data_IF_119107293195
#
_entry.id   IF_119107293195
#
_cell.length_a   1.000
_cell.length_b   1.000
_cell.length_c   1.000
_cell.angle_alpha   90.00
_cell.angle_beta   90.00
_cell.angle_gamma   90.00
#
_symmetry.space_group_name_H-M   'P 1'
#
loop_
_entity.id
_entity.type
_entity.pdbx_description
1 polymer ?
#
# COMPACT_ATOMS: atom_id res chain seq x y z
N UNK A 1 14.01 -11.87 -28.84
CA UNK A 1 13.62 -11.49 -27.24
C UNK A 1 12.90 -10.88 -26.93
N UNK A 2 11.66 -11.38 -26.06
CA UNK A 2 11.09 -10.01 -25.56
C UNK A 2 11.00 -10.33 -24.59
N UNK A 3 11.13 -8.83 -24.21
CA UNK A 3 11.10 -7.24 -23.23
C UNK A 3 10.26 -8.16 -21.89
N UNK A 4 10.86 -7.65 -20.74
CA UNK A 4 10.67 -8.55 -19.76
C UNK A 4 9.82 -7.02 -18.65
N UNK A 5 8.57 -6.70 -18.26
CA UNK A 5 7.96 -6.36 -16.82
C UNK A 5 7.56 -6.96 -16.29
N UNK A 6 8.32 -6.97 -14.73
CA UNK A 6 7.76 -7.98 -13.71
C UNK A 6 7.19 -6.81 -12.47
N UNK A 7 6.13 -7.02 -12.38
CA UNK A 7 5.57 -6.12 -11.56
C UNK A 7 5.64 -6.88 -9.70
N UNK A 8 6.37 -6.74 -9.00
CA UNK A 8 6.50 -6.90 -7.95
C UNK A 8 5.58 -6.47 -6.68
N UNK A 9 4.96 -6.57 -6.28
CA UNK A 9 3.93 -6.68 -5.45
C UNK A 9 4.43 -6.92 -3.60
N UNK A 10 5.03 -5.80 -3.55
CA UNK A 10 5.58 -5.52 -2.05
C UNK A 10 4.72 -5.31 -0.80
N UNK A 11 5.12 -5.23 -0.12
CA UNK A 11 4.91 -5.12 1.61
C UNK A 11 5.83 -3.86 2.46
N UNK A 12 5.45 -3.10 3.28
CA UNK A 12 6.41 -2.05 3.95
C UNK A 12 6.84 -3.13 5.34
N UNK A 13 7.23 -4.17 4.74
CA UNK A 13 7.93 -5.67 6.10
C UNK A 13 8.79 -5.79 5.83
N UNK A 14 9.54 -6.03 6.93
CA UNK A 14 11.69 -6.32 6.38
C UNK A 14 11.32 -7.90 5.79
N UNK A 15 10.67 -8.78 6.39
CA UNK A 15 10.63 -9.93 5.79
C UNK A 15 10.75 -10.17 4.17
N UNK A 16 9.78 -8.75 3.86
CA UNK A 16 9.51 -9.47 2.28
C UNK A 16 11.12 -8.99 1.79
N UNK A 17 12.31 -7.92 2.29
CA UNK A 17 13.19 -7.06 1.45
C UNK A 17 13.99 -8.76 0.95
N UNK A 18 14.25 -9.28 1.78
CA UNK A 18 15.21 -10.61 0.72
C UNK A 18 14.80 -10.94 -0.60
N UNK A 19 13.34 -11.43 -0.85
CA UNK A 19 12.49 -11.65 -2.04
C UNK A 19 12.92 -10.31 -2.94
N UNK A 20 12.05 -8.82 -2.29
CA UNK A 20 12.31 -7.77 -2.99
C UNK A 20 13.50 -7.80 -4.11
N UNK A 21 14.67 -8.31 -3.13
CA UNK A 21 16.31 -8.29 -3.65
C UNK A 21 16.50 -9.36 -4.73
N UNK A 22 16.24 -10.84 -4.54
CA UNK A 22 16.25 -11.39 -5.67
C UNK A 22 15.28 -11.13 -6.88
N UNK A 23 14.21 -10.45 -6.68
CA UNK A 23 13.84 -10.42 -8.02
C UNK A 23 14.21 -9.06 -8.45
N UNK A 24 14.65 -8.09 -7.57
CA UNK A 24 14.66 -6.55 -8.40
C UNK A 24 15.89 -6.92 -9.41
N UNK A 25 16.95 -7.86 -8.62
CA UNK A 25 18.71 -8.02 -9.01
C UNK A 25 18.34 -9.08 -10.88
N UNK A 26 17.57 -9.48 -10.80
CA UNK A 26 17.46 -9.99 -12.16
C UNK A 26 17.33 -9.19 -13.31
N UNK A 27 16.50 -7.49 -13.11
CA UNK A 27 16.24 -6.79 -14.22
C UNK A 27 17.38 -5.36 -14.29
N UNK A 28 17.32 -4.97 -15.58
CA UNK A 28 18.22 -3.92 -15.52
C UNK A 28 18.03 -2.56 -14.87
N UNK A 29 16.15 -2.23 -14.36
CA UNK A 29 16.11 -1.35 -13.87
C UNK A 29 15.04 -1.62 -12.53
N UNK A 30 15.10 -1.02 -11.72
CA UNK A 30 14.06 -0.94 -10.88
C UNK A 30 13.25 0.48 -10.41
N UNK A 31 11.63 0.55 -10.78
CA UNK A 31 11.05 1.45 -10.56
C UNK A 31 10.23 1.49 -8.89
N UNK A 32 10.24 2.58 -8.40
CA UNK A 32 10.07 2.53 -6.92
C UNK A 32 8.76 3.03 -6.91
N UNK A 33 8.08 2.69 -5.86
CA UNK A 33 6.15 3.00 -5.54
C UNK A 33 6.89 4.62 -4.81
N UNK A 34 7.76 5.51 -5.06
CA UNK A 34 8.32 6.61 -3.98
C UNK A 34 7.93 7.32 -5.15
N UNK A 35 7.78 9.31 -5.04
CA UNK A 35 8.40 10.22 -5.88
C UNK A 35 9.61 10.32 -5.79
N UNK A 36 10.13 11.21 -6.82
CA UNK A 36 11.68 11.70 -6.39
C UNK A 36 11.74 12.92 -5.47
N UNK A 37 13.09 12.32 -4.47
CA UNK A 37 13.10 12.82 -3.55
C UNK A 37 14.83 13.86 -3.84
N UNK A 38 15.36 15.02 -3.01
CA UNK A 38 16.16 14.98 -2.71
C UNK A 38 17.04 14.66 -2.17
N UNK A 39 18.30 14.42 -2.97
CA UNK A 39 19.69 13.65 -2.12
C UNK A 39 19.54 11.73 -2.49
N UNK A 40 18.31 11.39 -2.97
CA UNK A 40 18.18 10.03 -3.25
C UNK A 40 19.31 9.23 -4.14
N UNK A 41 19.74 10.14 -5.27
CA UNK A 41 20.52 9.44 -5.92
C UNK A 41 22.38 9.45 -5.39
N UNK A 42 22.52 10.57 -4.63
CA UNK A 42 23.56 10.64 -3.64
C UNK A 42 23.63 9.97 -3.10
N UNK A 43 22.75 9.27 -2.09
CA UNK A 43 22.86 7.94 -1.30
C UNK A 43 22.73 6.37 -2.41
N UNK A 44 22.22 6.39 -3.58
CA UNK A 44 22.09 5.29 -3.94
C UNK A 44 24.11 5.42 -4.47
N UNK A 45 25.11 6.71 -4.86
CA UNK A 45 26.15 6.38 -5.17
C UNK A 45 27.43 6.69 -3.57
N UNK A 46 26.84 6.30 -2.38
CA UNK A 46 27.13 6.19 -1.75
C UNK A 46 28.03 7.95 -1.03
N UNK A 47 27.56 8.93 -1.80
CA UNK A 47 28.12 9.98 -1.40
C UNK A 47 27.18 11.08 -0.28
N UNK A 48 26.24 10.52 0.30
CA UNK A 48 25.12 10.80 0.98
C UNK A 48 25.15 9.54 1.81
N UNK A 49 25.37 9.68 3.00
CA UNK A 49 24.80 8.29 4.26
C UNK A 49 23.24 8.05 4.05
N UNK A 50 22.95 6.85 4.41
CA UNK A 50 21.13 6.36 4.80
C UNK A 50 20.85 7.44 5.51
N UNK A 51 21.88 7.41 7.21
CA UNK A 51 20.85 8.34 7.77
C UNK A 51 20.71 9.10 7.41
N UNK A 52 22.23 10.20 6.86
CA UNK A 52 21.40 12.12 6.26
C UNK A 52 20.67 12.12 5.11
N UNK A 53 20.66 11.11 4.97
CA UNK A 53 18.93 10.87 3.19
C UNK A 53 17.99 10.70 4.31
N UNK A 54 17.74 9.98 5.01
CA UNK A 54 16.58 9.56 6.11
C UNK A 54 15.91 10.72 7.20
N UNK A 55 16.97 11.55 7.32
CA UNK A 55 16.82 12.57 8.62
C UNK A 55 15.91 13.82 7.90
N UNK A 56 15.69 13.99 6.25
CA UNK A 56 15.43 14.57 5.78
C UNK A 56 13.66 14.49 5.09
N UNK A 57 13.25 13.41 5.65
CA UNK A 57 12.10 12.35 5.07
C UNK A 57 11.15 11.83 6.13
N UNK A 58 10.17 11.93 6.38
CA UNK A 58 9.18 11.37 7.09
C UNK A 58 8.75 10.14 6.79
N UNK A 59 9.20 9.04 7.00
CA UNK A 59 8.47 7.49 7.20
C UNK A 59 8.16 7.03 8.07
N UNK A 60 7.19 5.98 7.80
CA UNK A 60 6.41 5.54 8.70
C UNK A 60 6.64 4.05 8.93
N UNK A 61 8.00 3.47 8.43
CA UNK A 61 8.29 2.36 8.60
C UNK A 61 9.78 2.46 8.74
N UNK A 62 10.85 3.19 9.61
CA UNK A 62 12.12 3.70 10.00
C UNK A 62 13.28 2.29 9.87
N UNK A 63 13.10 1.17 10.30
CA UNK A 63 13.63 -0.06 10.36
C UNK A 63 13.83 -0.60 8.58
N UNK A 64 12.50 -0.63 7.97
CA UNK A 64 12.25 -1.06 6.82
C UNK A 64 12.82 -0.30 5.70
N UNK A 65 12.70 0.85 5.64
CA UNK A 65 13.15 2.03 5.28
C UNK A 65 14.68 1.96 5.04
N UNK A 66 15.69 2.24 5.90
CA UNK A 66 17.01 2.07 6.07
C UNK A 66 17.45 0.62 5.42
N UNK A 67 16.57 -0.52 5.63
CA UNK A 67 17.51 -1.56 5.00
C UNK A 67 16.74 -1.72 3.80
N UNK A 68 15.44 -1.09 2.93
CA UNK A 68 15.67 -0.95 1.88
C UNK A 68 16.30 -0.31 1.08
N UNK A 69 16.85 1.14 1.64
CA UNK A 69 17.77 2.10 1.03
C UNK A 69 19.16 1.11 0.84
N UNK A 70 20.00 0.45 2.03
CA UNK A 70 20.76 0.01 2.35
C UNK A 70 20.80 -1.28 0.41
N UNK A 71 19.70 -1.96 0.89
CA UNK A 71 19.44 -2.70 -0.35
C UNK A 71 19.41 -2.12 -1.42
N UNK A 72 18.91 -1.47 -1.59
CA UNK A 72 18.76 -0.57 -3.10
C UNK A 72 20.25 -0.14 -3.26
N UNK A 73 21.01 0.74 -2.75
CA UNK A 73 22.72 0.97 -2.39
C UNK A 73 23.35 -0.20 -3.41
N UNK A 74 23.37 -1.46 -2.62
CA UNK A 74 24.23 -2.66 -3.33
C UNK A 74 23.30 -3.17 -4.44
N UNK A 75 22.35 -3.18 -5.05
CA UNK A 75 21.88 -2.95 -6.23
C UNK A 75 22.22 -2.14 -7.58
N UNK A 76 22.06 -0.90 -6.95
CA UNK A 76 22.84 0.15 -7.72
C UNK A 76 24.35 0.34 -7.86
N UNK A 77 25.12 -0.51 -6.84
CA UNK A 77 26.44 -0.47 -6.85
C UNK A 77 26.60 -1.51 -7.55
N UNK A 78 26.09 -2.74 -8.05
CA UNK A 78 26.40 -4.13 -9.08
C UNK A 78 25.58 -3.42 -10.72
N UNK A 79 25.16 -2.11 -10.78
CA UNK A 79 24.96 -1.59 -12.13
C UNK A 79 23.62 -1.56 -12.63
N UNK A 80 22.60 -2.18 -11.91
CA UNK A 80 21.37 -1.75 -11.56
C UNK A 80 20.45 0.20 -11.40
N UNK A 81 20.02 0.26 -12.46
CA UNK A 81 18.99 1.56 -12.58
C UNK A 81 18.33 1.54 -11.69
N UNK A 82 18.15 2.74 -10.62
CA UNK A 82 17.25 2.30 -9.43
C UNK A 82 16.26 4.07 -9.94
N UNK A 83 14.75 3.98 -10.12
CA UNK A 83 14.33 5.10 -10.22
C UNK A 83 12.97 5.03 -9.43
N UNK A 84 12.88 6.22 -9.17
CA UNK A 84 11.51 6.64 -8.09
C UNK A 84 10.57 7.41 -9.27
N UNK A 85 9.31 6.75 -9.38
CA UNK A 85 8.16 6.86 -10.48
C UNK A 85 7.21 6.59 -9.88
N UNK A 86 6.78 7.85 -9.17
CA UNK A 86 5.20 8.06 -8.50
C UNK A 86 4.38 9.38 -9.02
N UNK A 87 4.42 9.81 -10.03
CA UNK A 87 3.33 11.04 -10.73
C UNK A 87 2.83 11.51 -9.75
N UNK A 88 2.13 10.50 -9.10
CA UNK A 88 0.81 11.21 -8.82
C UNK A 88 1.19 12.46 -6.91
N UNK A 89 2.19 11.41 -6.20
CA UNK A 89 2.71 12.03 -4.92
C UNK A 89 4.00 13.28 -5.75
N UNK A 90 4.25 13.25 -6.62
CA UNK A 90 5.44 14.06 -7.56
C UNK A 90 4.39 15.73 -7.92
N UNK A 91 2.84 15.26 -8.43
CA UNK A 91 2.22 16.42 -8.70
C UNK A 91 1.53 17.13 -7.28
N UNK A 92 1.62 16.20 -6.34
CA UNK A 92 0.75 16.62 -4.77
C UNK A 92 1.82 17.79 -4.21
N UNK A 93 3.38 17.18 -4.09
CA UNK A 93 4.26 17.65 -3.86
C UNK A 93 4.24 19.20 -4.33
N UNK A 94 4.02 19.45 -5.74
CA UNK A 94 3.92 20.87 -6.44
C UNK A 94 2.59 21.52 -6.20
N UNK A 95 1.69 20.93 -5.56
CA UNK A 95 0.56 21.52 -5.02
C UNK A 95 0.54 22.26 -3.43
N UNK A 96 1.12 21.60 -2.75
CA UNK A 96 1.88 21.37 -1.53
C UNK A 96 2.56 22.87 -1.89
N UNK A 97 3.85 23.12 -2.44
CA UNK A 97 4.68 24.03 -2.67
C UNK A 97 3.97 24.98 -3.31
N UNK A 98 2.95 25.09 -4.02
CA UNK A 98 2.37 26.09 -4.30
C UNK A 98 1.60 26.80 -3.43
N UNK A 99 0.83 25.97 -2.46
CA UNK A 99 0.01 26.73 -1.32
C UNK A 99 0.93 27.22 -0.55
N UNK A 100 2.19 26.29 -0.11
CA UNK A 100 2.75 27.61 0.80
C UNK A 100 3.81 28.32 0.39
N UNK A 101 4.09 28.82 -1.02
CA UNK A 101 4.40 30.20 -1.75
C UNK A 101 2.87 31.06 -2.17
N UNK A 102 1.68 30.79 -1.30
CA UNK A 102 0.79 30.99 -1.04
C UNK A 102 -0.57 31.39 -2.14
N UNK A 103 -0.38 30.37 -2.77
CA UNK A 103 -1.19 30.20 -4.12
C UNK A 103 -2.61 29.41 -3.19
N UNK A 104 -3.19 29.52 -4.00
CA UNK A 104 -4.91 28.90 -3.35
C UNK A 104 -5.46 27.83 -4.50
N UNK A 105 -6.38 27.05 -3.67
CA UNK A 105 -6.94 26.26 -4.76
C UNK A 105 -7.80 26.75 -6.06
N UNK A 106 -7.87 27.89 -5.94
CA UNK A 106 -9.26 28.37 -7.51
C UNK A 106 -7.75 28.84 -8.36
N UNK A 107 -6.53 28.28 -7.97
CA UNK A 107 -5.41 28.87 -9.25
C UNK A 107 -5.27 27.97 -9.76
N UNK A 108 -5.46 26.48 -9.36
CA UNK A 108 -5.27 25.41 -9.99
C UNK A 108 -6.60 25.22 -11.90
N UNK A 109 -5.65 25.31 -12.55
CA UNK A 109 -6.45 25.08 -13.54
C UNK A 109 -7.48 23.79 -13.86
N UNK A 110 -8.73 24.02 -14.22
CA UNK A 110 -9.93 22.97 -14.02
C UNK A 110 -9.70 21.78 -14.80
N UNK A 111 -9.32 21.69 -15.94
CA UNK A 111 -8.72 21.16 -16.79
C UNK A 111 -7.26 20.13 -17.03
N UNK A 112 -6.85 20.10 -15.60
CA UNK A 112 -5.16 20.02 -16.00
C UNK A 112 -5.26 18.70 -14.53
N UNK A 113 -3.83 18.05 -14.99
CA UNK A 113 -3.69 16.95 -14.05
C UNK A 113 -3.44 17.36 -12.88
N UNK A 114 -3.38 19.04 -12.26
CA UNK A 114 -3.00 18.99 -10.88
C UNK A 114 -4.34 19.19 -10.18
N UNK A 115 -5.35 19.85 -11.33
CA UNK A 115 -6.62 19.26 -10.56
C UNK A 115 -6.91 17.98 -10.47
N UNK A 116 -6.93 17.42 -11.02
CA UNK A 116 -7.18 15.84 -10.77
C UNK A 116 -6.79 15.07 -9.40
N UNK A 117 -5.40 15.54 -9.64
CA UNK A 117 -4.75 14.74 -8.20
C UNK A 117 -5.31 15.91 -6.93
N UNK A 118 -5.56 17.15 -7.23
CA UNK A 118 -5.80 17.72 -5.92
C UNK A 118 -7.08 17.30 -5.04
N UNK A 119 -8.33 17.07 -6.15
CA UNK A 119 -9.36 16.68 -6.26
C UNK A 119 -9.41 15.00 -5.54
N UNK A 120 -8.71 14.45 -5.96
CA UNK A 120 -8.61 13.11 -5.75
C UNK A 120 -8.38 13.10 -4.41
N UNK A 121 -7.05 13.85 -3.61
CA UNK A 121 -6.40 14.02 -2.69
C UNK A 121 -7.52 14.76 -1.31
N UNK A 122 -8.21 15.52 -1.62
CA UNK A 122 -9.37 16.45 -1.30
C UNK A 122 -10.64 15.44 -0.83
N UNK A 123 -11.05 14.27 -1.91
CA UNK A 123 -11.47 13.66 -1.45
C UNK A 123 -11.58 12.74 -0.65
N UNK A 124 -10.49 12.38 -0.53
CA UNK A 124 -9.65 10.95 0.49
C UNK A 124 -9.57 11.40 1.87
N UNK A 125 -8.51 12.78 1.92
CA UNK A 125 -8.55 13.73 3.29
C UNK A 125 -9.96 13.95 4.12
N UNK A 126 -10.76 14.14 3.28
CA UNK A 126 -12.19 14.27 3.65
C UNK A 126 -12.72 13.42 3.90
N UNK A 127 -12.56 12.14 3.77
CA UNK A 127 -13.14 10.58 4.02
C UNK A 127 -12.22 10.20 4.96
N UNK A 128 -11.11 10.26 4.95
CA UNK A 128 -10.26 10.06 6.58
C UNK A 128 -10.83 10.69 7.72
N UNK A 129 -11.19 12.15 7.22
CA UNK A 129 -11.22 12.83 8.55
C UNK A 129 -13.36 12.68 8.91
N UNK A 130 -13.68 12.21 8.05
CA UNK A 130 -15.07 12.14 8.35
C UNK A 130 -14.87 10.52 9.66
N UNK A 131 -13.88 9.43 9.15
CA UNK A 131 -14.24 8.16 9.47
C UNK A 131 -13.58 8.48 11.20
N UNK A 132 -12.79 9.31 11.39
CA UNK A 132 -12.10 9.58 12.57
C UNK A 132 -12.99 10.34 13.61
N UNK A 133 -13.89 11.39 12.97
CA UNK A 133 -14.84 11.46 13.45
C UNK A 133 -15.92 10.63 14.06
N UNK A 134 -16.36 9.37 12.86
CA UNK A 134 -17.29 8.68 13.43
C UNK A 134 -16.58 7.81 14.29
N UNK A 135 -15.27 7.39 14.03
CA UNK A 135 -14.91 6.38 15.06
C UNK A 135 -15.00 6.95 16.83
N UNK A 136 -14.71 7.98 17.06
CA UNK A 136 -14.89 8.63 17.93
C UNK A 136 -16.62 8.51 18.52
N UNK A 137 -17.19 8.58 17.68
CA UNK A 137 -19.10 8.37 18.17
C UNK A 137 -19.17 6.87 18.68
N UNK A 138 -19.98 6.69 19.77
CA UNK A 138 -20.75 5.74 19.84
C UNK A 138 -21.67 4.30 18.42
N UNK A 139 -22.04 5.46 17.53
CA UNK A 139 -22.63 4.42 16.82
C UNK A 139 -22.04 3.26 15.96
N UNK A 140 -21.92 2.28 15.73
CA UNK A 140 -20.88 1.36 15.20
C UNK A 140 -21.40 1.34 13.90
N UNK A 141 -23.08 1.79 13.42
CA UNK A 141 -23.07 1.63 11.86
C UNK A 141 -22.72 2.87 11.39
N UNK A 142 -22.73 4.17 11.82
CA UNK A 142 -21.58 5.10 11.75
C UNK A 142 -20.80 4.86 11.13
N UNK A 143 -19.56 4.40 12.20
CA UNK A 143 -18.54 3.77 11.88
C UNK A 143 -18.24 2.86 10.77
N UNK A 144 -19.39 2.02 10.02
CA UNK A 144 -19.36 0.58 9.16
C UNK A 144 -19.57 2.08 7.90
N UNK A 145 -20.45 2.65 7.60
CA UNK A 145 -21.24 3.61 6.66
C UNK A 145 -19.46 4.50 6.08
N UNK A 146 -18.69 4.97 7.17
CA UNK A 146 -17.55 6.09 7.29
C UNK A 146 -16.21 5.30 6.40
N UNK A 147 -16.39 4.04 7.14
CA UNK A 147 -15.07 3.08 6.46
C UNK A 147 -15.27 3.07 5.30
N UNK A 148 -16.66 2.52 4.71
CA UNK A 148 -17.18 2.41 3.29
C UNK A 148 -16.65 3.46 2.40
N UNK A 149 -17.24 4.28 3.29
CA UNK A 149 -16.91 5.95 2.47
C UNK A 149 -15.82 6.28 1.91
N UNK A 150 -14.09 5.87 2.50
CA UNK A 150 -13.20 5.91 2.87
C UNK A 150 -12.73 5.13 2.20
N UNK A 151 -13.34 3.77 1.45
CA UNK A 151 -12.50 2.65 0.79
C UNK A 151 -12.52 3.24 -0.63
N UNK A 152 -13.90 3.87 -0.61
CA UNK A 152 -14.28 4.17 -2.03
C UNK A 152 -14.17 5.77 -2.55
N UNK A 153 -13.34 6.22 -1.01
CA UNK A 153 -12.39 7.90 -1.93
C UNK A 153 -11.25 7.03 -2.07
N UNK A 154 -10.34 6.39 -1.60
CA UNK A 154 -8.94 5.40 -1.30
C UNK A 154 -8.61 4.54 -2.94
N UNK A 155 -10.05 3.94 -3.15
CA UNK A 155 -10.29 2.78 -4.38
C UNK A 155 -9.86 3.89 -5.73
N UNK A 156 -10.86 4.97 -5.66
CA UNK A 156 -10.45 5.94 -6.38
C UNK A 156 -9.69 6.86 -6.68
N UNK A 157 -9.06 6.58 -5.67
CA UNK A 157 -7.66 7.85 -5.70
C UNK A 157 -6.09 7.07 -5.92
N UNK A 158 -6.48 5.72 -5.34
CA UNK A 158 -5.54 4.46 -5.96
C UNK A 158 -5.32 4.03 -7.56
N UNK A 159 -7.04 4.23 -8.39
CA UNK A 159 -7.08 4.53 -9.63
C UNK A 159 -6.09 5.29 -10.76
N UNK A 160 -6.54 6.70 -10.05
CA UNK A 160 -5.89 7.44 -10.63
C UNK A 160 -4.70 7.61 -10.86
N UNK A 161 -3.59 7.09 -8.97
CA UNK A 161 -2.50 6.84 -9.12
C UNK A 161 -1.91 5.67 -9.94
N UNK A 162 -2.71 4.74 -9.82
CA UNK A 162 -2.13 3.83 -11.13
C UNK A 162 -2.14 3.74 -12.47
N UNK A 163 -3.00 4.67 -12.67
CA UNK A 163 -3.15 4.79 -14.08
C UNK A 163 -2.26 5.74 -14.84
N UNK A 164 -1.87 7.61 -14.09
CA UNK A 164 -0.57 7.81 -14.29
C UNK A 164 0.74 7.39 -13.70
N UNK A 165 1.00 6.32 -13.09
CA UNK A 165 2.11 5.74 -12.72
C UNK A 165 2.21 4.84 -14.18
N UNK A 166 1.38 3.65 -14.43
CA UNK A 166 1.55 2.76 -15.98
C UNK A 166 1.72 4.16 -16.93
N UNK A 167 1.45 5.30 -17.32
CA UNK A 167 1.76 5.91 -18.13
C UNK A 167 3.02 6.00 -17.80
N UNK A 168 3.90 6.59 -17.01
CA UNK A 168 5.19 7.23 -16.83
C UNK A 168 6.34 5.94 -17.04
N UNK A 169 6.17 4.99 -16.28
CA UNK A 169 6.26 3.61 -16.22
C UNK A 169 6.73 3.17 -17.97
N UNK A 170 5.47 3.21 -18.87
CA UNK A 170 5.76 2.79 -19.74
C UNK A 170 6.66 3.92 -20.86
N UNK A 171 6.42 4.77 -20.54
CA UNK A 171 7.18 6.37 -21.16
C UNK A 171 8.94 5.87 -20.93
N UNK A 172 9.35 5.73 -20.14
CA UNK A 172 10.83 5.17 -19.76
C UNK A 172 11.16 3.67 -20.34
N UNK A 173 10.17 2.80 -20.81
CA UNK A 173 10.51 1.33 -21.38
C UNK A 173 11.73 1.63 -22.34
N UNK A 174 11.62 2.50 -23.72
CA UNK A 174 12.21 1.95 -24.78
C UNK A 174 13.78 1.99 -24.70
N UNK A 175 14.67 2.65 -23.71
CA UNK A 175 15.45 2.61 -23.41
C UNK A 175 16.13 1.08 -22.49
N UNK A 176 15.34 0.70 -22.22
CA UNK A 176 15.68 -0.69 -21.02
C UNK A 176 15.18 -2.07 -21.30
N UNK A 177 15.69 -3.17 -21.23
CA UNK A 177 15.75 -4.42 -21.54
C UNK A 177 14.88 -5.59 -20.78
N UNK A 178 15.29 -5.06 -19.20
CA UNK A 178 14.03 -5.34 -18.59
C UNK A 178 13.63 -4.59 -16.89
N UNK A 179 12.58 -4.66 -16.25
CA UNK A 179 12.16 -3.60 -15.61
C UNK A 179 11.53 -4.37 -14.78
N UNK A 180 11.82 -4.45 -13.43
CA UNK A 180 11.05 -4.94 -12.51
C UNK A 180 10.32 -3.21 -11.87
N UNK A 181 8.91 -3.07 -11.29
CA UNK A 181 8.14 -2.27 -10.85
C UNK A 181 7.61 -2.92 -9.46
N UNK A 182 7.76 -2.01 -8.46
CA UNK A 182 7.88 -2.32 -7.50
C UNK A 182 6.34 -1.79 -7.01
N UNK A 183 5.59 -2.32 -6.31
CA UNK A 183 4.10 -1.58 -5.59
C UNK A 183 3.57 -2.68 -4.78
N UNK A 184 3.13 -2.14 -3.97
CA UNK A 184 2.50 -2.59 -3.02
C UNK A 184 1.24 -3.37 -2.99
N UNK A 185 0.81 -4.41 -2.37
CA UNK A 185 -0.56 -4.82 -2.39
C UNK A 185 -2.14 -4.18 -3.20
N UNK A 186 -2.23 -3.33 -2.57
CA UNK A 186 -2.94 -2.51 -2.63
C UNK A 186 -3.24 -1.46 -4.33
N UNK A 187 -2.12 -1.82 -4.97
CA UNK A 187 -2.14 -1.58 -6.25
C UNK A 187 -2.44 -2.36 -7.43
N UNK A 188 -3.46 -3.27 -7.47
CA UNK A 188 -4.25 -4.42 -8.37
C UNK A 188 -4.27 -3.40 -9.82
N UNK A 189 -4.86 -2.40 -9.62
CA UNK A 189 -5.25 -1.55 -11.10
C UNK A 189 -3.75 -1.22 -11.28
N UNK A 190 -2.80 -1.03 -10.91
CA UNK A 190 -1.79 -0.78 -11.83
C UNK A 190 -1.74 -2.18 -12.94
N UNK A 191 -1.97 -3.35 -12.26
CA UNK A 191 -1.94 -4.55 -12.87
C UNK A 191 -2.56 -4.58 -14.33
N UNK A 192 -3.78 -3.86 -14.14
CA UNK A 192 -4.58 -3.58 -15.27
C UNK A 192 -4.39 -2.71 -16.41
N UNK A 193 -4.15 -1.98 -15.50
CA UNK A 193 -3.86 -0.64 -16.72
C UNK A 193 -2.27 -0.69 -17.99
N UNK A 194 -1.33 -0.80 -17.03
CA UNK A 194 0.00 -1.92 -17.42
C UNK A 194 -0.52 -3.08 -18.97
N UNK A 195 -1.73 -4.08 -18.28
CA UNK A 195 -2.13 -4.68 -19.28
C UNK A 195 -2.63 -4.12 -20.41
N UNK A 196 -3.01 -2.94 -20.22
CA UNK A 196 -3.73 -2.30 -21.56
C UNK A 196 -2.71 -0.91 -21.99
N UNK A 197 -1.94 -0.79 -21.44
CA UNK A 197 -1.09 0.12 -22.69
C UNK A 197 0.29 -0.71 -22.67
N UNK A 198 0.93 -1.36 -22.44
CA UNK A 198 1.93 -2.10 -22.83
C UNK A 198 2.53 -1.87 -23.94
N UNK A 199 3.88 -1.54 -24.29
CA UNK A 199 4.19 -1.78 -25.70
C UNK A 199 3.97 -3.31 -26.25
N UNK A 200 4.24 -3.69 -27.72
CA UNK A 200 4.17 -4.96 -28.54
C UNK A 200 5.93 -5.22 -27.92
N UNK A 201 5.65 -6.80 -27.46
CA UNK A 201 7.19 -7.10 -27.94
C UNK A 201 7.72 -6.85 -25.81
N UNK A 202 7.08 -6.64 -24.87
CA UNK A 202 7.33 -6.42 -23.68
C UNK A 202 5.75 -7.91 -23.10
N UNK A 203 6.89 -8.25 -22.04
CA UNK A 203 5.63 -9.61 -21.42
C UNK A 203 5.62 -8.73 -19.84
N UNK A 204 4.38 -8.73 -19.73
CA UNK A 204 3.90 -8.16 -18.24
C UNK A 204 3.80 -9.51 -17.37
N UNK A 205 4.50 -9.66 -16.30
CA UNK A 205 4.79 -10.84 -15.11
C UNK A 205 4.21 -10.52 -13.85
N UNK A 206 2.71 -10.44 -13.13
CA UNK A 206 2.99 -10.16 -11.65
C UNK A 206 3.90 -11.40 -10.98
N UNK A 207 4.60 -10.83 -9.82
CA UNK A 207 5.05 -11.48 -9.01
C UNK A 207 5.04 -11.13 -7.07
N UNK A 208 4.16 -11.98 -6.66
CA UNK A 208 3.89 -11.59 -5.09
C UNK A 208 5.26 -11.99 -4.36
N UNK A 209 6.09 -11.13 -3.73
CA UNK A 209 7.09 -11.81 -3.41
C UNK A 209 6.75 -12.74 -1.93
N UNK A 210 6.23 -12.88 -1.44
CA UNK A 210 5.77 -13.99 -0.12
C UNK A 210 4.59 -14.48 -0.32
N UNK A 211 4.76 -15.22 -1.73
CA UNK A 211 3.71 -16.01 -2.19
C UNK A 211 3.37 -17.53 -1.69
N UNK A 212 4.89 -17.91 -1.93
CA UNK A 212 5.31 -19.31 -1.50
C UNK A 212 5.01 -19.50 0.36
N UNK A 213 5.74 -18.66 0.89
CA UNK A 213 5.62 -18.60 2.63
C UNK A 213 3.68 -18.10 3.09
N UNK A 214 2.93 -17.49 2.10
CA UNK A 214 1.72 -17.30 2.21
C UNK A 214 0.70 -18.35 1.63
N UNK A 215 0.87 -19.36 0.75
CA UNK A 215 0.45 -20.21 0.48
C UNK A 215 0.38 -21.54 1.29
N UNK A 216 1.83 -21.55 1.92
CA UNK A 216 1.88 -22.52 3.24
C UNK A 216 1.21 -22.47 4.21
N UNK A 217 0.89 -21.41 4.70
CA UNK A 217 0.45 -21.10 5.83
C UNK A 217 -1.07 -20.84 5.43
N UNK A 218 -1.64 -20.56 4.41
CA UNK A 218 -3.28 -20.43 4.81
C UNK A 218 -3.62 -20.75 3.46
N UNK A 219 -3.16 -21.27 2.36
CA UNK A 219 -3.56 -21.85 1.45
C UNK A 219 -3.86 -20.82 -0.20
N UNK A 220 -3.41 -19.74 0.68
CA UNK A 220 -3.70 -18.36 -0.63
C UNK A 220 -2.66 -17.66 -0.95
N UNK A 221 -2.71 -16.98 -2.09
CA UNK A 221 -1.58 -16.24 -2.81
C UNK A 221 -0.67 -14.83 -2.11
N UNK A 222 -2.01 -14.48 -1.52
CA UNK A 222 -1.17 -13.44 -0.76
C UNK A 222 -2.03 -12.99 0.40
N UNK A 223 -2.07 -12.20 1.49
CA UNK A 223 -3.33 -12.05 2.85
C UNK A 223 -3.57 -10.58 2.59
N UNK A 224 -5.20 -10.14 2.38
CA UNK A 224 -5.36 -9.03 2.93
C UNK A 224 -6.64 -8.75 3.85
N UNK A 225 -6.30 -7.76 4.52
CA UNK A 225 -6.96 -7.52 5.30
C UNK A 225 -8.84 -7.07 5.19
N UNK A 226 -9.53 -7.40 5.58
CA UNK A 226 -11.28 -7.00 5.48
C UNK A 226 -11.42 -5.46 4.35
N UNK A 227 -10.56 -4.30 4.78
CA UNK A 227 -10.22 -3.37 4.57
C UNK A 227 -9.37 -3.21 2.88
N UNK A 228 -8.30 -3.96 3.08
CA UNK A 228 -8.23 -3.94 1.69
C UNK A 228 -8.78 -4.84 0.51
N UNK A 229 -9.48 -6.06 0.94
CA UNK A 229 -10.20 -6.51 0.21
C UNK A 229 -11.69 -5.13 -0.11
N UNK A 230 -11.77 -4.75 0.56
CA UNK A 230 -13.42 -3.73 0.13
C UNK A 230 -13.01 -2.68 -0.34
N UNK A 231 -11.31 -2.07 -0.40
CA UNK A 231 -10.91 -1.05 -1.33
C UNK A 231 -10.13 -1.57 -2.88
N UNK A 232 -9.77 -2.94 -2.59
CA UNK A 232 -9.86 -3.96 -3.89
C UNK A 232 -10.90 -3.85 -5.14
N UNK A 233 -12.35 -4.07 -4.44
CA UNK A 233 -13.65 -4.44 -4.79
C UNK A 233 -13.73 -3.19 -5.45
N UNK A 234 -13.85 -1.95 -5.11
CA UNK A 234 -14.06 -0.80 -5.67
C UNK A 234 -13.23 -0.33 -6.64
N UNK A 235 -11.82 -1.21 -6.44
CA UNK A 235 -10.66 -0.38 -7.55
C UNK A 235 -10.64 -1.54 -8.98
N UNK A 236 -11.48 -2.37 -8.51
CA UNK A 236 -11.74 -3.26 -10.11
C UNK A 236 -13.00 -3.06 -10.59
N UNK A 237 -14.01 -1.95 -9.82
CA UNK A 237 -15.35 -1.84 -10.54
C UNK A 237 -16.38 -2.93 -11.15
N UNK A 238 -16.12 -3.84 -10.30
CA UNK A 238 -17.33 -4.75 -10.32
C UNK A 238 -18.61 -4.12 -9.25
N UNK A 239 -19.78 -4.59 -9.39
CA UNK A 239 -20.38 -4.21 -8.01
C UNK A 239 -20.66 -5.28 -7.38
N UNK A 240 -20.62 -4.43 -5.78
CA UNK A 240 -20.10 -5.07 -4.88
C UNK A 240 -22.03 -5.07 -4.02
N UNK A 241 -21.79 -6.29 -3.17
CA UNK A 241 -23.67 -6.45 -2.83
C UNK A 241 -23.21 -5.15 -1.52
N UNK A 242 -24.41 -4.53 -1.56
CA UNK A 242 -23.94 -3.76 -0.01
C UNK A 242 -23.72 -4.50 1.61
N UNK A 243 -24.35 -6.09 1.80
CA UNK A 243 -24.06 -6.63 2.55
C UNK A 243 -22.84 -7.12 3.22
N UNK A 244 -22.01 -7.48 1.44
CA UNK A 244 -20.69 -7.98 2.03
C UNK A 244 -19.96 -6.52 2.10
N UNK A 245 -20.21 -5.54 1.72
CA UNK A 245 -19.46 -4.14 1.95
C UNK A 245 -19.57 -3.83 3.35
N UNK A 246 -20.89 -4.19 3.98
CA UNK A 246 -21.27 -3.88 5.15
C UNK A 246 -20.70 -4.53 6.17
N UNK A 247 -20.10 -6.06 6.05
CA UNK A 247 -19.37 -7.61 6.48
C UNK A 247 -18.11 -6.61 6.34
N UNK A 248 -17.47 -6.59 5.24
CA UNK A 248 -15.78 -6.16 5.22
C UNK A 248 -15.36 -4.70 6.11
N UNK A 249 -16.50 -3.57 5.60
CA UNK A 249 -16.35 -3.27 6.88
C UNK A 249 -16.70 -3.04 8.53
N UNK A 250 -17.05 -3.68 8.90
CA UNK A 250 -17.25 -4.02 10.08
C UNK A 250 -16.35 -5.07 10.56
N UNK A 251 -16.07 -6.24 9.89
CA UNK A 251 -14.46 -6.87 9.94
C UNK A 251 -13.52 -5.72 9.79
N UNK A 252 -13.51 -4.96 9.19
CA UNK A 252 -11.96 -4.49 9.45
C UNK A 252 -11.87 -3.64 10.36
N UNK A 253 -13.14 -2.99 11.32
CA UNK A 253 -12.84 -2.27 12.17
C UNK A 253 -12.38 -3.14 13.30
N UNK A 254 -12.86 -4.33 13.17
CA UNK A 254 -12.14 -5.61 14.47
C UNK A 254 -10.58 -5.56 14.43
N UNK A 255 -10.86 -6.11 12.86
CA UNK A 255 -8.89 -6.33 12.42
C UNK A 255 -7.77 -5.68 12.54
N UNK A 256 -8.14 -4.10 12.71
CA UNK A 256 -7.76 -2.93 12.74
C UNK A 256 -6.93 -2.55 14.42
N UNK A 257 -7.75 -3.68 15.28
CA UNK A 257 -7.92 -3.28 16.70
C UNK A 257 -6.71 -4.83 17.20
N UNK A 258 -6.83 -5.58 16.56
CA UNK A 258 -6.41 -7.29 16.66
C UNK A 258 -4.63 -7.14 16.04
N UNK A 259 -4.30 -5.93 14.89
CA UNK A 259 -3.31 -5.89 14.25
C UNK A 259 -1.98 -5.30 14.84
N UNK A 260 -0.76 -6.09 15.27
CA UNK A 260 0.66 -5.60 15.62
C UNK A 260 1.04 -4.42 14.58
N UNK A 261 1.17 -3.47 15.00
CA UNK A 261 1.55 -1.94 14.42
C UNK A 261 2.92 -1.69 14.41
N UNK A 262 3.65 -2.16 15.44
CA UNK A 262 5.21 -1.73 15.46
C UNK A 262 5.65 -2.46 14.75
N UNK A 263 7.26 -2.13 13.78
CA UNK A 263 7.62 -2.72 13.12
C UNK A 263 8.61 -4.06 13.90
N UNK A 264 8.49 -5.04 13.46
CA UNK A 264 9.06 -6.77 14.32
C UNK A 264 10.28 -7.20 13.67
N UNK A 265 11.46 -6.52 14.13
CA UNK A 265 12.78 -7.03 13.89
C UNK A 265 12.82 -8.38 14.40
N UNK A 266 12.85 -9.45 13.01
CA UNK A 266 13.37 -10.74 13.26
C UNK A 266 12.87 -11.48 14.48
N UNK A 267 11.76 -11.96 14.60
CA UNK A 267 11.51 -13.05 15.67
C UNK A 267 12.23 -14.53 15.46
N UNK A 268 11.26 -15.56 16.44
CA UNK A 268 11.35 -17.05 16.44
C UNK A 268 10.76 -17.31 15.06
N UNK A 269 10.17 -16.96 14.09
CA UNK A 269 9.41 -17.05 12.66
C UNK A 269 10.27 -15.98 12.10
N UNK A 270 10.56 -16.57 10.87
CA UNK A 270 11.19 -15.62 9.65
C UNK A 270 10.47 -14.89 9.23
N UNK A 271 8.99 -15.07 9.42
CA UNK A 271 7.85 -14.43 8.93
C UNK A 271 6.62 -13.82 9.42
N UNK A 272 7.40 -12.96 11.04
CA UNK A 272 6.70 -12.23 11.74
C UNK A 272 5.31 -11.86 11.78
N UNK A 273 5.07 -10.84 10.83
CA UNK A 273 4.23 -10.16 9.90
C UNK A 273 3.52 -10.76 9.34
N UNK A 274 3.81 -11.80 8.57
CA UNK A 274 2.61 -12.96 7.32
C UNK A 274 1.89 -13.56 8.75
N UNK A 275 2.71 -14.38 9.95
CA UNK A 275 1.79 -14.47 10.98
C UNK A 275 1.10 -14.29 11.48
N UNK A 276 1.51 -12.90 12.08
CA UNK A 276 0.17 -12.11 13.08
C UNK A 276 -1.09 -11.96 11.97
N UNK A 277 -0.63 -11.29 11.04
CA UNK A 277 -1.95 -10.96 10.10
C UNK A 277 -2.50 -12.15 9.65
N UNK A 278 -1.73 -13.45 9.44
CA UNK A 278 -2.87 -14.60 8.90
C UNK A 278 -3.76 -14.87 10.17
N UNK A 279 -3.16 -15.04 11.63
CA UNK A 279 -3.77 -15.55 12.54
C UNK A 279 -4.93 -14.47 12.92
N UNK A 280 -4.56 -13.07 12.53
CA UNK A 280 -5.52 -11.76 13.11
C UNK A 280 -6.70 -12.27 11.69
N UNK A 281 -6.37 -12.89 10.84
CA UNK A 281 -7.75 -12.89 9.66
C UNK A 281 -8.06 -14.24 10.16
N UNK A 282 -7.86 -15.29 10.52
CA UNK A 282 -8.47 -16.36 10.94
C UNK A 282 -9.41 -16.02 11.58
N UNK A 283 -9.27 -15.38 12.97
CA UNK A 283 -10.32 -14.41 13.59
C UNK A 283 -11.09 -13.88 13.41
N UNK A 284 -11.21 -12.96 12.67
CA UNK A 284 -11.58 -11.91 11.56
C UNK A 284 -13.04 -12.96 10.64
N UNK A 285 -12.09 -13.86 10.17
CA UNK A 285 -13.12 -14.38 8.95
C UNK A 285 -14.51 -15.01 9.29
N UNK A 286 -14.33 -15.42 10.21
CA UNK A 286 -15.82 -16.25 10.88
C UNK A 286 -16.49 -15.01 12.29
N UNK A 287 -16.35 -13.80 12.10
CA UNK A 287 -17.06 -12.99 12.62
C UNK A 287 -18.49 -12.42 11.72
N UNK A 288 -19.71 -12.63 12.07
CA UNK A 288 -20.43 -11.99 11.44
C UNK A 288 -20.68 -10.48 11.98
N UNK A 289 -21.73 -9.66 11.11
CA UNK A 289 -22.12 -8.44 10.98
C UNK A 289 -22.15 -7.65 12.60
N UNK A 290 -23.06 -8.75 13.20
CA UNK A 290 -23.32 -8.78 14.63
C UNK A 290 -22.55 -8.78 15.76
N UNK A 291 -21.82 -9.77 15.47
CA UNK A 291 -20.28 -10.13 16.57
C UNK A 291 -19.40 -8.79 16.53
N UNK A 292 -19.48 -7.79 15.31
CA UNK A 292 -18.01 -6.97 15.00
C UNK A 292 -18.90 -5.58 15.69
N UNK A 293 -20.44 -5.71 15.96
CA UNK A 293 -21.41 -4.97 16.56
C UNK A 293 -21.15 -4.73 17.98
N UNK A 294 -21.23 -6.03 18.58
CA UNK A 294 -21.04 -6.40 19.86
C UNK A 294 -19.56 -6.00 20.07
N UNK A 295 -18.86 -6.31 19.57
CA UNK A 295 -16.91 -6.62 20.32
C UNK A 295 -16.44 -5.32 19.78
N UNK A 296 -16.32 -4.30 18.57
CA UNK A 296 -15.89 -3.37 18.52
C UNK A 296 -15.56 -2.63 19.39
N UNK A 297 -17.21 -1.54 20.85
CA UNK A 297 -17.05 -0.63 21.42
C UNK A 297 -16.10 -1.20 22.64
N UNK A 298 -15.90 -2.58 22.86
CA UNK A 298 -14.93 -3.21 23.72
C UNK A 298 -13.92 -3.26 23.57
N UNK A 299 -13.36 -3.19 22.45
CA UNK A 299 -11.95 -3.37 21.99
C UNK A 299 -11.76 -2.06 21.80
N UNK A 300 -12.33 -1.30 22.10
CA UNK A 300 -11.87 0.07 21.57
C UNK A 300 -10.58 0.67 23.02
N UNK A 301 -9.20 1.23 22.81
CA UNK A 301 -8.63 1.43 23.91
C UNK A 301 -7.84 0.05 24.34
N UNK A 302 -8.17 -0.79 23.99
CA UNK A 302 -6.87 -1.71 23.96
C UNK A 302 -5.87 -1.83 23.62
N UNK A 303 -4.84 -2.46 23.37
CA UNK A 303 -3.55 -3.43 23.29
C UNK A 303 -4.26 -4.05 22.39
N UNK A 304 -3.04 -4.53 20.84
CA UNK A 304 -3.30 -6.01 20.36
C UNK A 304 -3.35 -6.74 21.06
N UNK A 305 -2.69 -7.07 22.17
CA UNK A 305 -2.97 -8.41 23.32
C UNK A 305 -3.83 -8.93 23.69
N UNK A 306 -4.21 -7.80 24.16
CA UNK A 306 -5.76 -7.45 24.92
C UNK A 306 -6.66 -8.18 24.27
N UNK A 307 -6.91 -7.15 23.04
CA UNK A 307 -7.62 -7.26 22.12
C UNK A 307 -8.13 -8.69 21.83
N UNK A 308 -7.24 -9.49 21.07
CA UNK A 308 -6.60 -11.09 20.63
C UNK A 308 -7.63 -11.53 22.01
N UNK A 309 -6.63 -11.90 23.14
CA UNK A 309 -7.24 -12.29 24.39
C UNK A 309 -9.04 -12.31 24.71
N UNK A 310 -9.54 -10.75 24.32
CA UNK A 310 -10.60 -10.70 24.89
C UNK A 310 -11.81 -11.21 23.36
N UNK A 311 -11.22 -11.27 21.89
CA UNK A 311 -12.03 -12.43 21.03
C UNK A 311 -11.87 -13.70 20.84
N UNK A 312 -10.98 -14.19 21.55
CA UNK A 312 -10.91 -15.31 21.76
C UNK A 312 -11.77 -16.08 22.87
N UNK A 313 -11.77 -15.11 23.82
CA UNK A 313 -12.75 -15.53 24.77
C UNK A 313 -13.84 -15.58 24.43
N UNK A 314 -14.34 -15.13 23.23
CA UNK A 314 -15.51 -14.75 23.27
C UNK A 314 -16.60 -15.59 21.47
N UNK A 315 -15.21 -15.90 21.27
CA UNK A 315 -15.24 -17.06 19.70
C UNK A 315 -15.38 -18.46 20.65
N UNK A 316 -15.41 -18.68 21.53
CA UNK A 316 -15.49 -20.14 22.71
C UNK A 316 -16.11 -20.18 23.37
N UNK A 317 -16.91 -19.31 23.08
CA UNK A 317 -18.39 -19.44 23.94
C UNK A 317 -19.59 -19.18 23.26
#
# INVERSE_FOLDING_TARGET
MSRLLTLAFTSHRLESLPRACEVMAAHAAVFLEEPPTPGFEDMLRDSLSIDDYLENTDYGFPLFTRQACAMLRGLHAAGMRVLQVEPFLEILASIHERFAAGGAPADIPNDSLERMVYEAEKAWTGALLNYYRASASPHFERCVQAVKTFARADASRGKLRDRLRAKAIVSLLPCLESVCVEAGYIHHALLLELRAILPVGWRLAPVWLLAGETRRLTGRRQLLGPGDVLTLLHSCGGRVQQSREDLLAARSLIYIQLLTKDELPGGPHEFPHLHDEAECLEVVSDLGFEDCRKLYPRLRGLTPAEARTLVRRESVA
#
